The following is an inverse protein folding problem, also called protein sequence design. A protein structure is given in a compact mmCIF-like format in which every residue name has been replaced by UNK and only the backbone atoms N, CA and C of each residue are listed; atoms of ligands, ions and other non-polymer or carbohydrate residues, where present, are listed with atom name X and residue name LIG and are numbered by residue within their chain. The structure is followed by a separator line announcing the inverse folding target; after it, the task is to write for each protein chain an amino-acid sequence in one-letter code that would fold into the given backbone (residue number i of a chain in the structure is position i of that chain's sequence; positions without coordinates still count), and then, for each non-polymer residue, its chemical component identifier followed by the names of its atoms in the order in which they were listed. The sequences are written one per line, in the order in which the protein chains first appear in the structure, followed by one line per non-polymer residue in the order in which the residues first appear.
data_IF_471231150285
#
_entry.id   IF_471231150285
#
_cell.length_a   1.000
_cell.length_b   1.000
_cell.length_c   1.000
_cell.angle_alpha   90.00
_cell.angle_beta   90.00
_cell.angle_gamma   90.00
#
_symmetry.space_group_name_H-M   'P 1'
#
loop_
_entity.id
_entity.type
_entity.pdbx_description
1 polymer ?
#
# COMPACT_ATOMS: atom_id res chain seq x y z
N UNK A 1 8.15 -37.87 -19.05
CA UNK A 1 7.08 -39.42 -18.93
C UNK A 1 5.92 -38.49 -20.34
N UNK A 2 5.06 -39.24 -21.01
CA UNK A 2 4.75 -39.37 -21.78
C UNK A 2 3.18 -38.91 -20.64
N UNK A 3 2.11 -37.56 -21.14
CA UNK A 3 1.52 -36.81 -20.08
C UNK A 3 -0.24 -37.89 -20.20
N UNK A 4 -0.51 -38.37 -21.12
CA UNK A 4 -1.03 -39.33 -22.28
C UNK A 4 -1.26 -40.66 -21.38
N UNK A 5 -0.48 -41.60 -20.88
CA UNK A 5 0.38 -42.76 -20.32
C UNK A 5 -1.07 -43.04 -19.20
N UNK A 6 -2.17 -43.68 -19.48
CA UNK A 6 -2.90 -43.93 -18.00
C UNK A 6 -2.27 -44.67 -17.33
N UNK A 7 -2.36 -43.99 -15.69
CA UNK A 7 -0.98 -44.85 -14.99
C UNK A 7 -1.32 -44.64 -13.53
N UNK A 8 -2.61 -43.44 -13.31
CA UNK A 8 -2.65 -43.31 -12.03
C UNK A 8 -4.21 -44.07 -11.76
N UNK A 9 -4.93 -44.55 -10.53
CA UNK A 9 -5.57 -45.25 -10.27
C UNK A 9 -6.60 -44.58 -9.54
N UNK A 10 -8.04 -44.46 -9.57
CA UNK A 10 -9.02 -43.22 -8.83
C UNK A 10 -8.82 -43.24 -7.14
N UNK A 11 -7.85 -44.08 -6.55
CA UNK A 11 -7.79 -43.12 -5.07
C UNK A 11 -6.64 -42.15 -5.20
N UNK A 12 -5.62 -41.89 -6.32
CA UNK A 12 -4.40 -41.60 -5.96
C UNK A 12 -5.30 -40.03 -6.97
N UNK A 13 -6.09 -40.22 -7.68
CA UNK A 13 -6.96 -38.97 -8.63
C UNK A 13 -7.80 -38.28 -7.42
N UNK A 14 -8.35 -39.03 -6.45
CA UNK A 14 -9.15 -38.10 -5.44
C UNK A 14 -8.65 -37.79 -4.53
N UNK A 15 -7.18 -38.15 -4.36
CA UNK A 15 -6.53 -37.37 -3.55
C UNK A 15 -5.69 -36.18 -3.77
N UNK A 16 -5.38 -35.77 -5.00
CA UNK A 16 -5.02 -35.34 -6.49
C UNK A 16 -6.12 -34.05 -6.18
N UNK A 17 -6.98 -34.40 -6.73
CA UNK A 17 -7.70 -33.52 -6.87
C UNK A 17 -9.27 -32.69 -5.82
N UNK A 18 -9.05 -34.03 -4.95
CA UNK A 18 -10.11 -33.25 -3.44
C UNK A 18 -11.63 -34.13 -3.95
N UNK A 19 -12.02 -34.57 -5.66
CA UNK A 19 -13.34 -34.64 -6.03
C UNK A 19 -13.53 -35.96 -5.75
N UNK A 20 -14.58 -36.17 -5.19
CA UNK A 20 -15.41 -37.18 -4.91
C UNK A 20 -15.73 -38.08 -6.01
N UNK A 21 -15.66 -39.55 -5.90
CA UNK A 21 -15.46 -40.45 -6.96
C UNK A 21 -16.98 -40.38 -7.60
N UNK A 22 -17.53 -40.45 -6.93
CA UNK A 22 -19.33 -40.32 -7.77
C UNK A 22 -19.31 -38.41 -8.45
N UNK A 23 -18.95 -37.92 -8.21
CA UNK A 23 -18.79 -36.29 -9.11
C UNK A 23 -18.22 -36.65 -10.62
N UNK A 24 -16.91 -37.71 -10.21
CA UNK A 24 -16.00 -38.16 -10.99
C UNK A 24 -16.62 -38.67 -11.98
N UNK A 25 -17.24 -39.56 -11.73
CA UNK A 25 -18.24 -40.80 -12.52
C UNK A 25 -19.40 -40.07 -13.21
N UNK A 26 -19.98 -38.94 -12.52
CA UNK A 26 -21.22 -38.07 -12.81
C UNK A 26 -20.47 -37.85 -14.21
N UNK A 27 -19.31 -36.50 -14.19
CA UNK A 27 -18.80 -35.95 -14.51
C UNK A 27 -18.59 -36.64 -16.29
N UNK A 28 -17.84 -37.77 -16.33
CA UNK A 28 -17.43 -38.79 -17.22
C UNK A 28 -18.55 -38.77 -18.11
N UNK A 29 -20.00 -39.52 -16.98
CA UNK A 29 -21.25 -39.87 -17.75
C UNK A 29 -21.94 -39.05 -18.71
N UNK A 30 -21.46 -37.58 -17.75
CA UNK A 30 -22.90 -36.23 -18.49
C UNK A 30 -22.02 -35.85 -19.21
N UNK A 31 -21.04 -35.75 -19.22
CA UNK A 31 -20.25 -34.70 -20.12
C UNK A 31 -18.85 -35.11 -21.18
N UNK A 32 -18.32 -36.29 -20.87
CA UNK A 32 -17.58 -37.49 -21.23
C UNK A 32 -16.22 -36.34 -20.87
N UNK A 33 -15.86 -36.12 -19.83
CA UNK A 33 -14.75 -35.55 -19.63
C UNK A 33 -14.33 -35.83 -17.86
N UNK A 34 -13.56 -36.01 -17.45
CA UNK A 34 -12.12 -36.90 -18.35
C UNK A 34 -12.66 -38.10 -18.83
N UNK A 35 -11.73 -38.68 -20.02
CA UNK A 35 -12.04 -39.89 -20.72
C UNK A 35 -10.83 -40.50 -20.17
N UNK A 36 -11.01 -41.34 -18.91
CA UNK A 36 -10.06 -42.55 -18.67
C UNK A 36 -9.80 -43.55 -19.17
N UNK A 37 -9.00 -44.18 -19.47
CA UNK A 37 -8.84 -45.73 -19.96
C UNK A 37 -9.29 -46.74 -19.16
N UNK A 38 -9.17 -48.34 -19.63
CA UNK A 38 -9.37 -48.96 -18.39
C UNK A 38 -8.24 -49.99 -18.29
N UNK A 39 -7.63 -50.94 -17.45
CA UNK A 39 -7.18 -51.80 -17.62
C UNK A 39 -7.44 -53.44 -17.55
N UNK A 40 -6.71 -54.15 -18.58
CA UNK A 40 -6.88 -55.40 -18.28
C UNK A 40 -8.07 -55.97 -17.39
N UNK A 41 -8.03 -55.20 -16.34
CA UNK A 41 -9.03 -55.60 -15.10
C UNK A 41 -10.47 -55.09 -15.07
N UNK A 42 -10.79 -53.97 -16.08
CA UNK A 42 -11.85 -53.14 -16.41
C UNK A 42 -11.95 -52.28 -15.54
N UNK A 43 -10.73 -51.75 -14.74
CA UNK A 43 -10.65 -50.79 -13.57
C UNK A 43 -10.48 -49.37 -14.42
N UNK A 44 -10.95 -48.37 -14.15
CA UNK A 44 -10.34 -47.04 -14.74
C UNK A 44 -9.33 -46.82 -14.16
N UNK A 45 -8.02 -46.13 -15.68
CA UNK A 45 -6.71 -45.85 -14.44
C UNK A 45 -6.80 -44.40 -15.75
N UNK A 46 -6.56 -43.44 -15.20
CA UNK A 46 -6.07 -41.96 -15.68
C UNK A 46 -4.72 -41.64 -15.88
N UNK A 47 -4.71 -40.57 -17.11
CA UNK A 47 -3.23 -40.24 -16.97
C UNK A 47 -3.10 -38.99 -16.45
N UNK A 48 -2.09 -38.21 -16.94
CA UNK A 48 -1.78 -36.90 -16.39
C UNK A 48 -3.03 -35.78 -16.91
N UNK A 49 -2.94 -36.17 -18.32
CA UNK A 49 -3.69 -35.10 -18.74
C UNK A 49 -5.33 -35.13 -18.52
N UNK A 50 -5.46 -35.87 -18.04
CA UNK A 50 -6.79 -36.65 -17.11
C UNK A 50 -7.14 -35.84 -15.69
N UNK A 51 -6.02 -35.80 -14.91
CA UNK A 51 -5.54 -35.28 -13.84
C UNK A 51 -5.64 -33.23 -13.98
N UNK A 52 -5.41 -32.72 -14.79
CA UNK A 52 -4.88 -31.84 -15.32
C UNK A 52 -6.18 -31.07 -15.87
N UNK A 53 -6.91 -31.88 -16.49
CA UNK A 53 -8.37 -31.47 -16.88
C UNK A 53 -9.17 -31.31 -15.83
N UNK A 54 -9.48 -31.94 -15.12
CA UNK A 54 -10.29 -31.53 -13.44
C UNK A 54 -9.56 -30.82 -12.86
N UNK A 55 -8.37 -30.23 -12.95
CA UNK A 55 -7.98 -29.19 -12.60
C UNK A 55 -8.51 -28.14 -12.86
N UNK A 56 -8.16 -28.14 -13.86
CA UNK A 56 -9.03 -27.01 -15.24
C UNK A 56 -10.17 -26.48 -14.83
N UNK A 57 -11.01 -27.71 -14.87
CA UNK A 57 -12.64 -27.99 -15.07
C UNK A 57 -12.79 -27.13 -13.41
N UNK A 58 -12.13 -27.89 -12.17
CA UNK A 58 -12.02 -26.80 -10.69
C UNK A 58 -11.84 -25.20 -10.73
N UNK A 59 -11.03 -25.51 -11.43
CA UNK A 59 -10.75 -23.97 -11.41
C UNK A 59 -11.59 -22.96 -11.76
N UNK A 60 -12.23 -23.28 -13.22
CA UNK A 60 -13.11 -22.40 -13.53
C UNK A 60 -14.48 -22.29 -12.78
N UNK A 61 -14.85 -22.96 -12.19
CA UNK A 61 -15.83 -23.32 -11.17
C UNK A 61 -15.76 -22.67 -9.98
N UNK A 62 -14.16 -22.34 -9.48
CA UNK A 62 -14.23 -21.53 -8.82
C UNK A 62 -14.46 -20.01 -9.14
N UNK A 63 -14.12 -19.87 -10.31
CA UNK A 63 -14.39 -18.59 -11.19
C UNK A 63 -15.91 -18.19 -11.29
N UNK A 64 -16.80 -19.17 -10.72
CA UNK A 64 -17.87 -18.84 -10.84
C UNK A 64 -18.60 -19.56 -11.72
N UNK A 65 -18.43 -20.44 -12.88
CA UNK A 65 -18.41 -20.73 -13.83
C UNK A 65 -19.47 -22.34 -13.23
N UNK A 66 -21.00 -22.57 -13.78
CA UNK A 66 -21.27 -24.06 -13.93
C UNK A 66 -20.48 -25.04 -14.47
N UNK A 67 -20.67 -26.18 -13.96
CA UNK A 67 -19.50 -27.15 -14.97
C UNK A 67 -19.68 -27.31 -16.05
N UNK A 68 -20.94 -27.60 -16.18
CA UNK A 68 -21.70 -27.45 -17.90
C UNK A 68 -20.95 -26.25 -18.73
N UNK A 69 -21.31 -25.02 -18.12
CA UNK A 69 -20.19 -24.24 -18.96
C UNK A 69 -19.08 -24.03 -19.54
N UNK A 70 -18.01 -24.63 -18.32
CA UNK A 70 -16.36 -24.89 -17.97
C UNK A 70 -16.57 -25.96 -19.34
N UNK A 71 -17.02 -27.12 -18.96
CA UNK A 71 -16.93 -28.28 -20.54
C UNK A 71 -17.37 -27.67 -21.82
N UNK A 72 -18.34 -26.64 -22.13
CA UNK A 72 -18.10 -25.99 -23.40
C UNK A 72 -17.42 -25.32 -23.76
N UNK A 73 -16.95 -24.24 -22.49
CA UNK A 73 -15.56 -23.85 -22.39
C UNK A 73 -14.56 -24.41 -23.47
N UNK A 74 -14.12 -25.91 -22.47
CA UNK A 74 -13.24 -26.49 -22.70
C UNK A 74 -13.69 -27.44 -24.33
N UNK A 75 -14.14 -27.36 -25.15
CA UNK A 75 -14.95 -28.44 -26.20
C UNK A 75 -14.58 -26.90 -26.76
N UNK A 76 -14.89 -25.59 -26.60
CA UNK A 76 -14.56 -24.55 -27.70
C UNK A 76 -13.23 -24.70 -27.97
N UNK A 77 -12.53 -24.54 -26.97
CA UNK A 77 -11.04 -24.39 -27.30
C UNK A 77 -10.21 -25.60 -28.11
N UNK A 78 -10.86 -26.44 -27.51
CA UNK A 78 -10.80 -28.23 -28.95
C UNK A 78 -10.83 -27.72 -30.14
N UNK A 79 -12.43 -27.19 -30.68
CA UNK A 79 -12.81 -27.13 -31.76
C UNK A 79 -12.11 -25.91 -32.39
N UNK A 80 -11.44 -25.08 -31.80
CA UNK A 80 -10.58 -24.03 -32.37
C UNK A 80 -8.80 -24.47 -32.27
N UNK A 81 -8.48 -25.77 -32.47
CA UNK A 81 -7.58 -26.83 -32.69
C UNK A 81 -6.15 -26.38 -31.19
N UNK A 82 -7.18 -25.60 -30.34
CA UNK A 82 -5.89 -25.26 -29.49
C UNK A 82 -5.72 -26.40 -27.93
N UNK A 83 -5.16 -26.98 -27.67
CA UNK A 83 -5.11 -27.73 -26.27
C UNK A 83 -5.51 -26.42 -25.00
N UNK A 84 -6.74 -27.41 -24.34
CA UNK A 84 -6.80 -26.57 -23.32
C UNK A 84 -6.06 -26.49 -21.89
N UNK A 85 -4.75 -27.61 -22.19
CA UNK A 85 -4.32 -27.92 -21.05
C UNK A 85 -2.88 -27.21 -21.54
N UNK A 86 -2.88 -27.04 -22.77
CA UNK A 86 -1.87 -25.83 -22.67
C UNK A 86 -1.95 -24.49 -22.08
N UNK A 87 -1.26 -24.05 -21.10
CA UNK A 87 -1.24 -22.48 -20.81
C UNK A 87 -0.75 -22.14 -22.28
N UNK A 88 -1.70 -20.69 -22.42
CA UNK A 88 -1.16 -20.30 -23.36
C UNK A 88 -0.23 -19.41 -23.25
N UNK A 89 0.76 -19.50 -24.11
CA UNK A 89 1.96 -18.97 -24.72
C UNK A 89 0.94 -17.71 -24.92
N UNK A 90 0.15 -17.22 -24.14
CA UNK A 90 -0.31 -15.36 -24.22
C UNK A 90 0.75 -14.56 -24.45
N UNK A 91 1.24 -14.88 -25.53
CA UNK A 91 1.85 -13.32 -25.98
C UNK A 91 1.11 -13.13 -27.64
N UNK A 92 0.00 -12.89 -27.80
CA UNK A 92 -0.04 -11.19 -28.44
C UNK A 92 -1.34 -11.08 -28.64
N UNK A 93 -2.29 -12.17 -28.44
CA UNK A 93 -4.35 -11.19 -28.76
C UNK A 93 -4.64 -11.01 -27.11
N UNK A 94 -4.03 -11.91 -26.49
CA UNK A 94 -4.75 -11.44 -24.62
C UNK A 94 -3.78 -10.16 -24.20
N UNK A 95 -2.90 -9.95 -24.93
CA UNK A 95 -2.07 -8.55 -24.85
C UNK A 95 -2.78 -7.54 -25.45
N UNK A 96 -3.57 -7.97 -26.91
CA UNK A 96 -4.84 -6.36 -27.31
C UNK A 96 -5.42 -6.74 -26.90
N UNK A 97 -6.46 -7.51 -25.90
CA UNK A 97 -7.64 -6.89 -25.55
C UNK A 97 -7.46 -6.28 -23.79
N UNK A 98 -6.54 -7.04 -22.95
CA UNK A 98 -5.75 -6.80 -21.73
C UNK A 98 -5.46 -5.19 -22.06
N UNK A 99 -4.52 -4.91 -22.97
CA UNK A 99 -4.36 -3.61 -23.40
C UNK A 99 -4.95 -2.61 -23.92
N UNK A 100 -6.14 -3.20 -24.46
CA UNK A 100 -6.98 -2.38 -25.23
C UNK A 100 -8.05 -1.98 -23.79
N UNK A 101 -8.61 -2.65 -23.23
CA UNK A 101 -8.74 -2.19 -21.92
C UNK A 101 -8.21 -1.54 -20.97
N UNK A 102 -6.61 -1.90 -20.77
CA UNK A 102 -5.82 -1.09 -20.06
C UNK A 102 -5.75 0.48 -20.34
N UNK A 103 -5.32 0.55 -21.91
CA UNK A 103 -5.45 2.13 -22.52
C UNK A 103 -6.72 2.93 -22.56
N UNK A 104 -7.91 1.51 -22.35
CA UNK A 104 -9.09 2.60 -22.08
C UNK A 104 -9.06 2.86 -20.75
N UNK A 105 -8.72 2.65 -19.95
CA UNK A 105 -9.05 2.99 -18.50
C UNK A 105 -7.97 3.81 -17.97
N UNK A 106 -6.36 4.13 -18.79
CA UNK A 106 -6.01 5.24 -18.84
C UNK A 106 -5.94 5.86 -19.19
N UNK A 107 -7.15 6.23 -20.32
CA UNK A 107 -7.40 7.37 -21.49
C UNK A 107 -8.80 7.62 -20.35
N UNK A 108 -9.37 7.25 -19.54
CA UNK A 108 -10.35 7.36 -18.64
C UNK A 108 -9.60 8.17 -17.40
N UNK A 109 -8.94 7.40 -16.81
CA UNK A 109 -7.78 8.01 -15.44
C UNK A 109 -7.50 9.44 -16.36
N UNK A 110 -6.73 9.82 -17.21
CA UNK A 110 -6.32 11.02 -17.86
C UNK A 110 -7.49 12.04 -17.84
N UNK A 111 -8.55 11.33 -18.63
CA UNK A 111 -9.62 12.47 -18.67
C UNK A 111 -10.45 13.03 -17.69
N UNK A 112 -10.17 12.06 -16.71
CA UNK A 112 -10.88 12.34 -15.05
C UNK A 112 -9.70 13.28 -14.34
N UNK A 113 -8.19 13.04 -14.40
CA UNK A 113 -7.27 14.03 -13.98
C UNK A 113 -7.58 15.47 -14.63
N UNK A 114 -7.52 15.42 -15.95
CA UNK A 114 -6.91 16.85 -16.77
C UNK A 114 -8.62 17.74 -16.41
N UNK A 115 -9.52 17.16 -16.24
CA UNK A 115 -11.05 17.89 -15.55
C UNK A 115 -10.83 18.12 -14.48
N UNK A 116 -10.40 17.28 -13.21
CA UNK A 116 -9.98 17.71 -11.59
C UNK A 116 -8.77 18.86 -11.69
N UNK A 117 -7.99 19.03 -12.72
CA UNK A 117 -6.90 20.00 -12.95
C UNK A 117 -7.45 21.68 -13.22
N UNK A 118 -8.62 21.29 -14.11
CA UNK A 118 -9.81 22.11 -14.92
C UNK A 118 -10.66 22.54 -14.06
N UNK A 119 -10.47 22.02 -12.85
CA UNK A 119 -12.32 22.28 -11.88
C UNK A 119 -13.38 22.29 -12.82
N UNK A 120 -13.35 21.10 -13.77
CA UNK A 120 -14.85 20.75 -14.40
C UNK A 120 -15.14 19.79 -13.81
N UNK A 121 -15.91 19.75 -12.45
CA UNK A 121 -16.71 18.74 -11.96
C UNK A 121 -17.26 17.85 -12.98
N UNK A 122 -18.03 18.78 -14.07
CA UNK A 122 -19.16 17.81 -15.03
C UNK A 122 -18.34 16.96 -15.75
N UNK A 123 -17.42 17.47 -16.19
CA UNK A 123 -16.87 16.30 -17.00
C UNK A 123 -16.04 15.18 -16.29
N UNK A 124 -15.38 15.76 -15.08
CA UNK A 124 -14.85 14.52 -14.12
C UNK A 124 -16.08 13.58 -13.61
N UNK A 125 -17.08 14.01 -13.20
CA UNK A 125 -18.12 13.26 -12.97
C UNK A 125 -18.40 12.13 -14.21
N UNK A 126 -18.47 12.75 -15.40
CA UNK A 126 -18.99 11.65 -16.54
C UNK A 126 -18.11 11.10 -17.01
N UNK A 127 -16.11 11.32 -16.66
CA UNK A 127 -15.73 10.37 -16.87
C UNK A 127 -15.95 8.89 -15.94
N UNK A 128 -15.94 9.25 -14.55
CA UNK A 128 -16.47 8.43 -13.58
C UNK A 128 -17.59 7.50 -14.13
N UNK A 129 -18.51 8.02 -14.36
CA UNK A 129 -20.12 7.54 -14.93
C UNK A 129 -19.56 6.49 -15.49
N UNK A 130 -18.78 7.27 -17.41
CA UNK A 130 -18.40 6.09 -18.17
C UNK A 130 -17.83 4.73 -17.64
N UNK A 131 -16.30 5.46 -16.71
CA UNK A 131 -15.96 4.02 -16.19
C UNK A 131 -16.65 3.29 -15.04
N UNK A 132 -17.46 3.73 -14.62
CA UNK A 132 -18.36 2.83 -14.00
C UNK A 132 -19.17 1.95 -14.58
N UNK A 133 -19.51 2.52 -15.90
CA UNK A 133 -20.97 1.77 -17.15
C UNK A 133 -19.95 0.67 -17.14
N UNK A 134 -18.53 0.85 -17.78
CA UNK A 134 -17.59 -0.44 -18.23
C UNK A 134 -16.91 -1.60 -17.19
N UNK A 135 -16.77 -0.73 -16.18
CA UNK A 135 -15.83 -1.66 -15.24
C UNK A 135 -16.47 -1.85 -13.96
N UNK A 136 -15.72 -3.06 -13.05
CA UNK A 136 -16.30 -3.16 -11.77
C UNK A 136 -15.73 -1.68 -11.06
N UNK A 137 -16.65 -1.51 -9.86
CA UNK A 137 -16.10 -0.52 -8.66
C UNK A 137 -14.75 -0.44 -8.03
N UNK A 138 -14.06 -1.76 -8.03
CA UNK A 138 -13.13 -1.79 -7.32
C UNK A 138 -11.76 -1.18 -8.67
N UNK A 139 -12.11 -2.04 -9.69
CA UNK A 139 -11.13 -1.27 -11.25
C UNK A 139 -11.20 0.06 -10.93
N UNK A 140 -12.26 0.95 -11.35
CA UNK A 140 -12.77 2.03 -10.98
C UNK A 140 -11.68 2.66 -9.92
N UNK A 141 -11.91 2.65 -8.69
CA UNK A 141 -11.40 2.98 -7.98
C UNK A 141 -10.32 3.18 -7.30
N UNK A 142 -9.24 1.88 -7.98
CA UNK A 142 -7.96 1.90 -8.09
C UNK A 142 -6.94 2.01 -8.98
N UNK A 143 -7.80 1.57 -10.34
CA UNK A 143 -7.34 2.47 -11.36
C UNK A 143 -7.58 3.71 -12.14
N UNK A 144 -8.76 4.23 -11.70
CA UNK A 144 -8.93 5.93 -12.00
C UNK A 144 -8.77 6.83 -10.75
N UNK A 145 -9.19 6.26 -9.79
CA UNK A 145 -9.14 7.57 -8.43
C UNK A 145 -7.85 7.11 -8.11
N UNK A 146 -7.40 6.04 -7.61
CA UNK A 146 -6.52 6.08 -6.58
C UNK A 146 -4.99 6.37 -7.72
N UNK A 147 -4.88 5.31 -8.44
CA UNK A 147 -3.79 6.24 -9.44
C UNK A 147 -4.01 7.73 -10.05
N UNK A 148 -5.02 8.12 -10.21
CA UNK A 148 -5.58 9.47 -10.57
C UNK A 148 -4.66 10.40 -9.12
N UNK A 149 -5.73 10.01 -8.19
CA UNK A 149 -4.95 10.98 -6.82
C UNK A 149 -3.30 10.40 -6.54
N UNK A 150 -2.71 10.05 -6.86
CA UNK A 150 -1.20 9.66 -6.57
C UNK A 150 -0.53 10.49 -8.01
N UNK A 151 -0.70 10.46 -9.09
CA UNK A 151 -0.64 11.29 -10.09
C UNK A 151 -0.58 13.01 -9.91
N UNK A 152 -1.91 13.24 -8.85
CA UNK A 152 -1.90 14.83 -9.04
C UNK A 152 -1.40 14.96 -7.89
N UNK A 153 -0.78 14.14 -6.36
CA UNK A 153 -0.51 14.53 -5.53
C UNK A 153 0.95 14.42 -5.59
N UNK A 154 1.75 13.49 -7.17
CA UNK A 154 3.43 13.43 -7.86
C UNK A 154 3.06 15.11 -7.75
N UNK A 155 2.66 15.48 -8.80
CA UNK A 155 2.46 17.08 -9.64
C UNK A 155 2.14 18.27 -8.90
N UNK A 156 1.48 17.88 -7.94
CA UNK A 156 1.69 19.04 -6.24
C UNK A 156 3.01 18.86 -6.19
N UNK A 157 3.61 17.80 -5.31
CA UNK A 157 5.00 17.41 -5.13
C UNK A 157 6.13 19.03 -5.85
N UNK A 158 5.78 17.96 -7.26
CA UNK A 158 6.53 18.81 -8.11
C UNK A 158 6.47 20.56 -8.76
N UNK A 159 4.92 21.23 -7.84
CA UNK A 159 5.07 22.31 -7.96
C UNK A 159 3.95 22.49 -9.34
N UNK A 160 3.79 21.75 -9.63
CA UNK A 160 2.77 21.79 -11.34
C UNK A 160 1.68 21.78 -11.08
N UNK A 161 1.06 21.25 -10.10
CA UNK A 161 -0.26 21.17 -9.20
C UNK A 161 -0.54 21.82 -8.37
N UNK A 162 -1.61 22.99 -8.28
CA UNK A 162 -1.71 23.67 -6.76
C UNK A 162 -2.30 22.97 -6.30
N UNK A 163 -2.15 23.47 -4.62
CA UNK A 163 -3.02 22.59 -3.73
C UNK A 163 -4.23 22.66 -4.21
N UNK A 164 -4.81 23.63 -4.40
CA UNK A 164 -6.60 23.42 -4.42
C UNK A 164 -6.96 22.90 -5.53
N UNK A 165 -6.05 22.51 -6.48
CA UNK A 165 -6.77 21.05 -7.54
C UNK A 165 -6.11 20.08 -6.98
N UNK A 166 -5.49 19.70 -6.01
CA UNK A 166 -5.38 18.55 -5.54
C UNK A 166 -6.16 18.38 -4.32
N UNK A 167 -7.02 19.43 -3.03
CA UNK A 167 -8.27 19.11 -2.77
C UNK A 167 -9.35 19.11 -3.68
N UNK A 168 -9.38 19.75 -4.65
CA UNK A 168 -10.75 19.58 -5.55
C UNK A 168 -10.91 18.08 -6.04
N UNK A 169 -9.60 17.60 -6.64
CA UNK A 169 -9.86 15.91 -6.84
C UNK A 169 -9.87 15.49 -5.72
N UNK A 170 -9.44 15.33 -4.45
CA UNK A 170 -9.58 14.64 -3.81
C UNK A 170 -11.01 14.61 -3.12
N UNK A 171 -11.05 15.55 -2.94
CA UNK A 171 -12.52 16.27 -2.63
C UNK A 171 -14.07 15.25 -3.19
N UNK A 172 -13.89 15.21 -4.81
CA UNK A 172 -14.70 14.39 -5.61
C UNK A 172 -14.44 13.23 -5.48
N UNK A 173 -13.67 13.02 -5.45
CA UNK A 173 -13.02 11.21 -5.43
C UNK A 173 -13.59 10.16 -3.78
N UNK A 174 -13.02 11.55 -2.33
CA UNK A 174 -14.02 11.06 -1.43
C UNK A 174 -15.27 11.01 -1.05
N UNK A 175 -16.06 11.97 -1.79
CA UNK A 175 -17.57 12.10 -2.21
C UNK A 175 -18.34 10.77 -3.09
N UNK A 176 -17.23 10.38 -3.92
CA UNK A 176 -17.86 9.06 -4.65
C UNK A 176 -18.04 7.83 -3.76
N UNK A 177 -16.47 7.49 -3.07
CA UNK A 177 -16.45 6.78 -1.82
C UNK A 177 -17.50 6.41 -1.39
N UNK A 178 -17.62 7.88 -0.27
CA UNK A 178 -18.94 7.68 0.59
C UNK A 178 -20.09 7.54 0.32
N UNK A 179 -20.52 7.81 -1.25
CA UNK A 179 -21.78 7.45 -1.66
C UNK A 179 -21.72 5.95 -1.87
N UNK A 180 -20.78 5.40 -2.31
CA UNK A 180 -20.72 3.60 -2.45
C UNK A 180 -20.92 2.85 -0.82
N UNK A 181 -19.92 3.64 -0.02
CA UNK A 181 -19.98 3.38 1.34
C UNK A 181 -21.85 3.17 1.78
N UNK A 182 -22.23 4.01 1.87
CA UNK A 182 -23.68 4.63 2.10
C UNK A 182 -24.58 3.64 1.67
N UNK A 183 -24.05 3.34 0.45
CA UNK A 183 -25.33 2.36 -0.18
C UNK A 183 -24.72 0.83 -0.28
N UNK A 184 -23.70 0.74 0.98
CA UNK A 184 -23.03 -0.52 0.97
C UNK A 184 -24.36 -1.57 1.08
N UNK A 185 -24.18 -2.71 0.89
CA UNK A 185 -25.12 -3.89 2.20
C UNK A 185 -24.94 -3.93 3.49
N UNK A 186 -26.00 -4.40 4.50
CA UNK A 186 -25.21 -4.92 5.81
C UNK A 186 -24.53 -5.88 5.69
N UNK A 187 -23.84 -5.74 6.99
CA UNK A 187 -23.11 -6.99 6.93
C UNK A 187 -23.36 -8.57 6.84
N UNK A 188 -22.36 -9.09 6.29
CA UNK A 188 -22.97 -10.79 6.17
C UNK A 188 -21.89 -11.69 6.94
N UNK A 189 -20.70 -11.00 7.45
CA UNK A 189 -19.62 -11.84 8.01
C UNK A 189 -19.44 -11.22 9.56
N UNK A 190 -19.16 -12.61 10.65
CA UNK A 190 -18.73 -12.33 11.89
C UNK A 190 -17.18 -11.75 11.71
N UNK A 191 -17.37 -10.50 12.39
CA UNK A 191 -16.36 -10.16 13.02
C UNK A 191 -16.40 -8.61 12.21
N UNK A 192 -15.50 -7.84 13.08
CA UNK A 192 -15.87 -6.38 13.57
C UNK A 192 -14.53 -5.98 13.25
N UNK A 193 -14.35 -4.25 12.36
CA UNK A 193 -13.12 -4.11 12.07
C UNK A 193 -13.26 -2.53 12.43
N UNK A 194 -12.25 -1.95 13.50
CA UNK A 194 -12.38 -0.72 13.37
C UNK A 194 -11.05 0.01 13.13
N UNK A 195 -11.12 0.82 11.79
CA UNK A 195 -10.33 1.83 10.78
C UNK A 195 -10.18 3.03 11.64
N UNK A 196 -8.98 3.44 12.01
CA UNK A 196 -8.33 4.56 12.32
C UNK A 196 -6.82 5.50 11.79
N UNK A 197 -6.69 6.61 11.63
CA UNK A 197 -5.66 7.10 10.55
C UNK A 197 -5.40 7.65 12.34
N UNK A 198 -3.65 7.88 12.15
CA UNK A 198 -2.94 7.65 13.67
C UNK A 198 -3.41 9.68 13.88
N UNK A 199 -2.53 10.25 14.61
CA UNK A 199 -2.56 11.65 14.74
C UNK A 199 -1.98 12.15 13.76
N UNK A 200 -2.32 13.28 13.01
CA UNK A 200 -1.71 14.10 11.72
C UNK A 200 -1.57 13.19 10.41
N UNK A 201 -2.20 12.53 10.58
CA UNK A 201 -2.65 11.65 9.16
C UNK A 201 -4.01 12.02 8.71
N UNK A 202 -4.06 12.81 7.48
CA UNK A 202 -4.99 13.57 6.86
C UNK A 202 -5.42 12.54 5.32
N UNK A 203 -4.43 12.03 4.91
CA UNK A 203 -4.51 11.14 3.84
C UNK A 203 -5.77 9.80 4.07
N UNK A 204 -6.73 10.28 3.94
CA UNK A 204 -7.80 9.28 3.75
C UNK A 204 -8.30 8.40 2.88
N UNK A 205 -8.11 8.64 1.51
CA UNK A 205 -8.58 8.15 0.44
C UNK A 205 -8.40 6.18 0.76
N UNK A 206 -6.82 6.14 0.74
CA UNK A 206 -6.77 4.85 0.76
C UNK A 206 -7.14 4.17 1.50
N UNK A 207 -7.36 4.67 2.94
CA UNK A 207 -8.15 3.82 4.21
C UNK A 207 -9.56 3.71 3.81
N UNK A 208 -10.29 4.44 3.55
CA UNK A 208 -11.70 4.83 3.04
C UNK A 208 -12.23 3.70 1.68
N UNK A 209 -10.79 3.39 0.88
CA UNK A 209 -11.01 2.87 -0.03
C UNK A 209 -11.23 0.94 0.07
N UNK A 210 -10.09 0.77 1.01
CA UNK A 210 -9.97 -0.06 1.77
C UNK A 210 -11.56 -0.96 2.74
N UNK A 211 -12.04 0.56 3.31
CA UNK A 211 -13.32 0.26 4.29
C UNK A 211 -14.56 -0.12 3.34
N UNK A 212 -14.51 0.60 1.89
CA UNK A 212 -15.73 -0.37 1.12
C UNK A 212 -15.41 -1.15 0.36
N UNK A 213 -14.49 -1.59 0.06
CA UNK A 213 -14.21 -3.10 -0.32
C UNK A 213 -13.92 -3.63 0.74
N UNK A 214 -13.78 -3.83 1.96
CA UNK A 214 -14.42 -4.79 3.25
C UNK A 214 -15.53 -4.43 3.25
N UNK A 215 -16.76 -3.54 3.26
CA UNK A 215 -17.67 -3.68 2.98
C UNK A 215 -18.80 -4.47 2.31
N UNK A 216 -17.90 -4.42 0.76
CA UNK A 216 -18.36 -5.23 -0.54
C UNK A 216 -18.21 -7.00 -0.06
N UNK A 217 -17.34 -6.81 0.90
CA UNK A 217 -16.61 -8.42 0.74
C UNK A 217 -17.86 -9.13 2.62
N UNK A 218 -18.83 -7.96 3.10
CA UNK A 218 -19.48 -8.28 4.02
C UNK A 218 -18.94 -8.26 5.34
N UNK A 219 -18.00 -7.57 5.53
CA UNK A 219 -17.93 -7.07 7.04
C UNK A 219 -18.02 -5.90 7.33
N UNK A 220 -18.33 -6.52 8.81
CA UNK A 220 -18.72 -4.79 9.73
C UNK A 220 -17.29 -3.97 9.81
N UNK A 221 -17.47 -2.70 9.55
CA UNK A 221 -16.58 -1.78 9.56
C UNK A 221 -17.07 -0.73 10.17
N UNK A 222 -15.88 -0.17 11.33
CA UNK A 222 -16.31 1.22 11.97
C UNK A 222 -14.97 2.19 11.73
N UNK A 223 -15.10 3.04 10.88
CA UNK A 223 -14.63 3.79 10.62
C UNK A 223 -14.20 5.74 11.60
N UNK A 224 -13.32 5.76 12.39
CA UNK A 224 -13.01 6.87 12.63
C UNK A 224 -12.54 8.39 12.29
N UNK A 225 -12.20 8.04 11.01
CA UNK A 225 -11.53 9.03 10.22
C UNK A 225 -10.25 9.51 10.21
N UNK A 226 -10.27 10.94 9.97
CA UNK A 226 -8.38 11.01 9.81
C UNK A 226 -7.96 11.66 11.23
N UNK A 227 -6.20 11.85 11.83
CA UNK A 227 -5.95 12.19 12.43
C UNK A 227 -7.08 12.19 13.90
N UNK A 228 -6.94 10.44 14.36
CA UNK A 228 -7.88 9.98 15.49
C UNK A 228 -6.58 10.46 16.56
N UNK A 229 -6.38 11.10 18.06
CA UNK A 229 -6.01 11.19 18.55
C UNK A 229 -5.46 9.80 19.82
N UNK A 230 -4.35 9.47 20.18
CA UNK A 230 -4.24 8.32 20.79
C UNK A 230 -4.87 8.16 22.21
N UNK A 231 -5.10 9.63 22.78
CA UNK A 231 -5.81 9.56 23.69
C UNK A 231 -7.20 9.19 23.48
N UNK A 232 -8.08 8.60 24.25
CA UNK A 232 -8.93 7.67 24.06
C UNK A 232 -9.01 6.81 22.81
N UNK A 233 -8.09 6.50 22.33
CA UNK A 233 -7.79 5.44 21.38
C UNK A 233 -8.97 3.77 22.14
N UNK A 234 -8.34 3.70 23.51
CA UNK A 234 -8.39 2.49 24.68
C UNK A 234 -10.33 2.76 24.51
N UNK A 235 -10.71 3.64 24.82
CA UNK A 235 -12.21 3.98 25.62
C UNK A 235 -13.67 3.41 23.67
N UNK A 236 -12.63 3.77 22.51
CA UNK A 236 -13.20 3.07 21.61
C UNK A 236 -13.05 2.07 21.23
N UNK A 237 -11.73 1.18 21.66
CA UNK A 237 -11.37 -0.01 21.48
C UNK A 237 -12.74 -1.05 22.36
N UNK A 238 -12.76 -0.78 23.73
CA UNK A 238 -13.78 -0.97 24.91
C UNK A 238 -14.69 -1.10 24.52
N UNK A 239 -15.83 -0.10 23.62
CA UNK A 239 -16.80 0.12 23.58
C UNK A 239 -16.91 -0.94 22.35
N UNK A 240 -16.01 -0.58 21.29
CA UNK A 240 -16.34 -1.41 19.87
C UNK A 240 -16.12 -2.79 20.11
N UNK A 241 -15.24 -3.26 20.72
CA UNK A 241 -14.66 -4.62 20.82
C UNK A 241 -14.23 -5.50 19.73
N UNK A 242 -13.49 -4.95 18.91
CA UNK A 242 -12.92 -5.25 17.57
C UNK A 242 -12.07 -6.48 17.44
N UNK A 243 -12.59 -7.43 16.77
CA UNK A 243 -11.68 -8.12 16.35
C UNK A 243 -10.05 -8.02 15.25
N UNK A 244 -9.93 -6.83 15.05
CA UNK A 244 -8.90 -6.12 14.26
C UNK A 244 -9.01 -4.63 14.53
N UNK A 245 -8.19 -4.21 14.68
CA UNK A 245 -7.77 -2.06 14.47
C UNK A 245 -6.73 -2.09 12.69
N UNK A 246 -7.41 -1.93 12.12
CA UNK A 246 -6.42 -1.07 10.90
C UNK A 246 -6.47 0.61 10.78
N UNK A 247 -4.84 0.33 11.09
CA UNK A 247 -4.10 1.65 10.80
C UNK A 247 -3.54 2.16 10.02
N UNK A 248 -3.20 2.98 9.05
CA UNK A 248 -2.82 3.76 7.95
C UNK A 248 -1.77 5.05 8.58
N UNK A 249 -0.65 4.90 7.63
CA UNK A 249 0.19 6.19 7.57
C UNK A 249 0.95 5.92 6.17
N UNK A 250 1.48 7.48 5.79
CA UNK A 250 1.60 7.53 3.99
C UNK A 250 2.97 8.68 4.71
N UNK A 251 3.35 9.18 5.77
CA UNK A 251 4.20 9.79 6.48
C UNK A 251 4.85 9.31 7.81
N UNK A 252 6.47 9.70 7.49
CA UNK A 252 7.31 8.96 8.47
C UNK A 252 6.69 9.36 10.27
N UNK A 253 5.94 10.65 10.24
CA UNK A 253 5.83 11.34 11.03
C UNK A 253 4.41 10.47 11.74
N UNK A 254 3.30 10.39 10.65
CA UNK A 254 2.23 9.39 11.13
C UNK A 254 2.96 7.71 11.29
N UNK A 255 3.58 7.40 10.60
CA UNK A 255 4.36 5.71 11.02
C UNK A 255 4.80 5.54 12.38
N UNK A 256 5.20 7.09 12.93
CA UNK A 256 5.85 6.72 14.51
C UNK A 256 4.75 6.91 15.27
N UNK A 257 3.57 7.92 15.22
CA UNK A 257 2.87 8.10 15.92
C UNK A 257 1.17 6.62 15.89
N UNK A 258 1.30 5.93 14.32
CA UNK A 258 0.90 4.69 13.98
C UNK A 258 1.81 3.85 15.15
N UNK A 259 3.04 3.49 15.24
CA UNK A 259 4.19 2.92 16.32
C UNK A 259 3.27 2.89 17.62
N UNK A 260 3.05 3.96 18.33
CA UNK A 260 2.54 4.12 19.51
C UNK A 260 1.09 3.83 20.47
N UNK A 261 0.34 3.93 18.80
CA UNK A 261 -0.91 3.88 18.93
C UNK A 261 -0.93 1.69 18.96
N UNK A 262 -0.37 1.13 18.14
CA UNK A 262 -0.14 -0.40 17.89
C UNK A 262 0.08 -0.64 19.32
N UNK A 263 1.14 -0.04 19.83
CA UNK A 263 2.19 -0.48 20.79
C UNK A 263 0.91 -0.52 22.11
N UNK A 264 -0.14 0.73 22.00
CA UNK A 264 -1.04 0.60 23.14
C UNK A 264 -1.83 -0.52 23.01
N UNK A 265 -2.67 -0.69 21.87
CA UNK A 265 -3.46 -2.12 21.14
C UNK A 265 -2.77 -3.36 21.61
N UNK A 266 -1.62 -3.46 21.09
CA UNK A 266 -0.53 -4.63 21.75
C UNK A 266 -0.77 -4.79 23.27
N UNK A 267 -0.36 -4.19 24.20
CA UNK A 267 -0.73 -4.26 25.80
C UNK A 267 -2.15 -4.47 25.93
N UNK A 268 -3.36 -4.31 25.10
CA UNK A 268 -4.59 -4.51 25.15
C UNK A 268 -5.09 -5.57 24.62
N UNK A 269 -3.93 -6.45 24.10
CA UNK A 269 -4.16 -7.95 23.34
C UNK A 269 -5.24 -7.61 22.13
N UNK A 270 -5.32 -6.62 21.42
CA UNK A 270 -6.00 -5.93 20.78
C UNK A 270 -5.44 -6.32 19.17
N UNK A 271 -6.16 -7.27 18.00
CA UNK A 271 -4.90 -7.69 17.22
C UNK A 271 -4.84 -5.92 16.21
N UNK A 272 -3.75 -5.95 15.77
CA UNK A 272 -3.56 -4.43 14.76
C UNK A 272 -3.20 -4.97 13.29
N UNK A 273 -3.87 -4.40 12.51
CA UNK A 273 -3.05 -4.51 10.83
C UNK A 273 -2.91 -2.90 10.64
N UNK A 274 -1.51 -3.02 9.40
CA UNK A 274 -1.02 -1.93 9.30
C UNK A 274 -0.60 -1.65 8.34
N UNK A 275 -0.81 -0.80 7.66
CA UNK A 275 -0.15 -0.39 5.64
C UNK A 275 0.02 1.42 5.73
N UNK A 276 0.46 0.87 4.54
CA UNK A 276 0.24 2.50 3.68
C UNK A 276 1.76 2.82 3.01
N UNK A 277 1.69 4.26 2.46
CA UNK A 277 2.61 4.17 1.74
C UNK A 277 4.16 4.08 2.03
N UNK A 278 4.40 4.79 3.61
CA UNK A 278 5.44 4.74 4.13
C UNK A 278 6.16 3.62 4.37
N UNK A 279 5.03 2.33 4.66
CA UNK A 279 5.85 0.92 5.15
C UNK A 279 5.44 0.13 4.07
N UNK A 280 5.81 0.76 2.42
CA UNK A 280 5.97 0.24 1.02
C UNK A 280 7.41 0.77 0.65
N UNK A 281 7.34 1.64 0.91
CA UNK A 281 8.65 2.79 0.23
C UNK A 281 10.01 2.24 1.50
N UNK A 282 9.63 2.05 3.04
CA UNK A 282 10.80 1.91 3.94
C UNK A 282 10.19 0.67 4.38
N UNK A 283 10.57 -0.48 3.61
CA UNK A 283 10.37 -2.08 4.44
C UNK A 283 11.02 -2.51 5.86
N UNK A 284 12.11 -2.02 6.33
CA UNK A 284 12.52 -1.77 7.58
C UNK A 284 12.21 -1.44 8.75
N UNK A 285 10.95 -0.25 8.42
CA UNK A 285 10.14 -0.57 9.38
C UNK A 285 8.56 -0.83 9.61
N UNK A 286 8.67 -1.97 9.09
CA UNK A 286 7.79 -3.10 8.99
C UNK A 286 7.98 -3.77 10.50
N UNK A 287 8.88 -3.93 10.74
CA UNK A 287 9.61 -5.17 12.11
C UNK A 287 9.52 -4.07 13.12
N UNK A 288 9.56 -2.86 12.92
CA UNK A 288 9.11 -1.63 14.11
C UNK A 288 7.41 -1.51 14.72
N UNK A 289 6.47 -2.11 14.22
CA UNK A 289 4.99 -1.54 14.24
C UNK A 289 5.13 -3.13 14.93
N UNK A 290 4.20 -3.09 16.10
CA UNK A 290 3.86 -4.07 17.07
C UNK A 290 2.36 -4.26 16.41
N UNK A 291 2.50 -5.00 15.05
CA UNK A 291 1.19 -5.52 13.93
C UNK A 291 1.09 -6.32 13.17
N UNK A 292 0.69 -6.46 12.20
CA UNK A 292 0.05 -7.30 10.67
C UNK A 292 0.40 -6.50 9.75
N UNK A 293 1.68 -6.24 8.89
CA UNK A 293 1.50 -5.61 8.00
C UNK A 293 0.69 -5.92 6.76
N UNK A 294 -0.16 -5.45 6.10
CA UNK A 294 -1.55 -5.77 5.79
C UNK A 294 -1.05 -5.93 4.01
N UNK A 295 0.54 -5.24 3.39
CA UNK A 295 0.77 -5.62 2.47
C UNK A 295 0.68 -4.09 1.88
N UNK A 296 1.65 -4.43 0.57
CA UNK A 296 2.03 -2.91 -0.57
C UNK A 296 0.56 -2.76 -1.88
N UNK A 297 -0.20 -3.69 -1.44
CA UNK A 297 -1.58 -2.99 -2.34
C UNK A 297 -2.66 -3.54 -1.55
N UNK A 298 -4.07 -2.58 -2.03
CA UNK A 298 -5.40 -2.87 -1.42
C UNK A 298 -5.83 -3.95 -1.79
N UNK A 299 -5.56 -5.18 -2.61
CA UNK A 299 -5.80 -6.16 -2.74
C UNK A 299 -4.91 -6.94 -1.71
N UNK A 300 -3.63 -7.18 -1.93
CA UNK A 300 -2.70 -7.92 -0.72
C UNK A 300 -3.39 -7.93 0.72
N UNK A 301 -3.67 -6.43 0.88
CA UNK A 301 -4.31 -5.98 2.79
C UNK A 301 -5.64 -7.03 2.69
N UNK A 302 -7.06 -6.51 1.49
CA UNK A 302 -7.80 -7.84 1.67
C UNK A 302 -7.78 -9.75 1.76
N UNK A 303 -6.73 -9.63 0.92
CA UNK A 303 -6.29 -11.37 1.29
C UNK A 303 -5.87 -11.45 2.75
N UNK A 304 -4.70 -10.63 2.87
CA UNK A 304 -4.31 -10.55 4.49
C UNK A 304 -5.12 -10.81 5.50
N UNK A 305 -6.53 -9.74 5.66
CA UNK A 305 -7.93 -9.13 6.34
C UNK A 305 -8.28 -10.81 6.77
N UNK A 306 -8.79 -11.08 5.79
CA UNK A 306 -9.97 -12.12 5.34
C UNK A 306 -9.19 -13.47 5.71
N UNK A 307 -7.41 -13.64 6.64
CA UNK A 307 -6.92 -14.45 6.91
C UNK A 307 -6.75 -14.48 8.82
N UNK A 308 -6.70 -12.77 8.83
CA UNK A 308 -6.32 -12.45 9.92
C UNK A 308 -7.61 -12.55 11.01
N UNK A 309 -8.81 -11.25 10.58
CA UNK A 309 -10.06 -11.94 11.64
C UNK A 309 -10.63 -13.17 11.67
N UNK A 310 -10.71 -14.36 11.13
CA UNK A 310 -10.61 -15.48 11.53
C UNK A 310 -9.90 -16.32 12.91
N UNK A 311 -8.26 -16.40 11.95
CA UNK A 311 -7.18 -17.02 13.07
C UNK A 311 -6.99 -16.38 14.39
N UNK A 312 -6.95 -15.10 14.08
CA UNK A 312 -6.25 -14.05 15.38
C UNK A 312 -5.29 -14.18 15.79
N UNK A 313 -4.00 -14.56 14.88
CA UNK A 313 -2.80 -15.21 15.40
C UNK A 313 -2.36 -14.20 16.40
N UNK A 314 -1.06 -14.82 16.90
CA UNK A 314 -0.55 -13.78 18.15
C UNK A 314 0.08 -12.35 17.41
N UNK A 315 -0.10 -11.60 18.03
CA UNK A 315 0.88 -9.91 17.35
C UNK A 315 2.16 -10.28 17.46
N UNK A 316 2.78 -9.90 16.68
CA UNK A 316 4.32 -9.79 16.22
C UNK A 316 4.40 -9.07 17.34
N UNK A 317 6.19 -9.13 17.54
CA UNK A 317 6.81 -8.86 18.78
C UNK A 317 7.97 -8.08 17.91
N UNK A 318 7.82 -6.10 18.00
CA UNK A 318 8.39 -5.64 17.23
C UNK A 318 10.18 -5.57 17.57
N UNK A 319 11.18 -5.29 17.18
CA UNK A 319 12.18 -5.22 16.92
C UNK A 319 12.71 -4.33 17.39
N UNK A 320 13.56 -4.19 19.30
CA UNK A 320 13.42 -3.44 19.81
C UNK A 320 14.31 -1.98 19.22
N UNK A 321 14.12 -0.78 19.63
CA UNK A 321 14.82 0.48 19.54
C UNK A 321 16.12 0.03 20.33
N UNK A 322 17.20 0.20 19.58
CA UNK A 322 18.51 0.66 20.58
C UNK A 322 18.26 1.76 21.73
N UNK A 323 19.38 1.69 22.55
CA UNK A 323 19.01 2.59 23.70
C UNK A 323 19.62 3.96 23.38
N UNK A 324 20.71 3.93 22.30
CA UNK A 324 21.22 4.91 21.76
C UNK A 324 19.81 5.88 21.44
N UNK A 325 19.05 5.15 20.45
CA UNK A 325 17.97 6.88 19.92
C UNK A 325 16.81 6.89 20.97
N UNK A 326 16.72 6.07 22.07
CA UNK A 326 15.39 6.56 23.28
C UNK A 326 16.98 7.35 24.00
N UNK A 327 17.90 7.47 24.48
CA UNK A 327 18.46 8.36 24.81
C UNK A 327 18.71 9.96 24.24
N UNK A 328 18.79 9.67 22.99
CA UNK A 328 18.75 10.94 21.97
C UNK A 328 17.15 11.81 22.12
N UNK A 329 16.53 10.72 21.51
CA UNK A 329 14.69 11.00 21.84
C UNK A 329 14.77 12.05 23.25
N UNK A 330 14.93 11.28 24.03
CA UNK A 330 14.76 12.30 25.20
C UNK A 330 15.84 13.88 25.26
N UNK A 331 16.75 13.22 25.22
CA UNK A 331 17.96 14.70 25.13
C UNK A 331 17.57 15.87 23.84
N UNK A 332 16.49 15.28 23.04
CA UNK A 332 16.53 16.63 21.73
C UNK A 332 14.92 16.82 22.18
N UNK A 333 14.19 16.36 23.37
CA UNK A 333 13.00 16.58 23.37
C UNK A 333 12.71 17.26 24.36
N UNK A 334 13.82 17.61 25.40
CA UNK A 334 13.79 18.10 26.68
C UNK A 334 14.79 19.76 26.14
N UNK A 335 15.71 19.44 24.71
CA UNK A 335 16.39 21.13 24.79
C UNK A 335 15.86 21.70 23.41
N UNK A 336 14.83 20.91 22.63
CA UNK A 336 14.00 21.27 21.44
C UNK A 336 13.73 22.88 21.23
N UNK A 337 13.29 23.78 22.20
CA UNK A 337 12.97 25.17 22.51
C UNK A 337 14.18 25.84 22.36
N UNK A 338 14.98 25.75 23.08
CA UNK A 338 16.42 26.42 23.15
C UNK A 338 17.26 26.45 21.86
N UNK A 339 16.96 24.84 20.95
CA UNK A 339 17.56 24.46 19.97
C UNK A 339 16.76 25.53 18.83
N UNK A 340 15.67 25.74 18.53
CA UNK A 340 14.90 26.47 17.95
C UNK A 340 15.30 27.87 17.69
N UNK A 341 15.35 27.96 19.03
CA UNK A 341 15.80 29.96 19.40
C UNK A 341 17.11 29.87 18.37
N UNK A 342 17.43 29.29 18.83
CA UNK A 342 19.28 29.18 18.76
C UNK A 342 19.27 29.20 17.12
N UNK A 343 18.47 28.05 16.57
CA UNK A 343 18.88 28.26 14.80
C UNK A 343 18.00 29.76 14.25
N UNK A 344 16.50 29.95 14.99
CA UNK A 344 16.30 31.40 14.54
C UNK A 344 17.41 32.97 14.82
N UNK A 345 18.14 32.82 15.65
CA UNK A 345 19.14 33.68 15.67
C UNK A 345 19.94 33.97 14.76
N UNK A 346 20.63 32.44 14.47
CA UNK A 346 21.66 31.89 13.52
C UNK A 346 21.53 32.62 11.82
N UNK A 347 19.89 32.13 11.55
CA UNK A 347 19.28 32.37 10.49
C UNK A 347 18.71 33.84 10.25
N UNK A 348 19.13 34.91 11.16
CA UNK A 348 18.31 36.33 11.52
C UNK A 348 18.56 37.25 10.33
N UNK A 349 19.51 36.69 9.39
CA UNK A 349 20.43 37.45 8.41
C UNK A 349 19.83 36.60 6.87
N UNK A 350 19.33 35.48 7.09
CA UNK A 350 19.15 34.62 5.59
C UNK A 350 17.93 35.24 4.93
N UNK A 351 17.51 35.21 3.73
CA UNK A 351 16.48 35.51 3.27
C UNK A 351 15.00 34.87 3.50
N UNK A 352 14.91 33.74 4.57
CA UNK A 352 13.94 32.70 4.81
C UNK A 352 13.77 33.84 5.58
N UNK A 353 12.23 33.86 5.98
CA UNK A 353 11.39 34.72 6.65
C UNK A 353 10.90 33.91 7.96
N UNK A 354 10.76 34.46 9.30
CA UNK A 354 10.69 33.78 10.36
C UNK A 354 9.50 32.94 10.20
N UNK A 355 8.73 33.03 9.17
CA UNK A 355 6.99 32.24 9.40
C UNK A 355 7.32 30.80 8.84
N UNK A 356 8.71 30.74 7.49
CA UNK A 356 9.24 29.57 6.42
C UNK A 356 10.24 29.12 7.77
N UNK A 357 10.64 29.90 8.53
CA UNK A 357 11.69 29.09 9.53
C UNK A 357 10.88 28.43 10.38
N UNK A 358 10.19 29.14 11.28
CA UNK A 358 9.48 27.92 12.12
C UNK A 358 8.81 27.24 11.48
N UNK A 359 7.88 27.04 10.43
CA UNK A 359 7.51 25.74 9.79
C UNK A 359 8.10 24.56 9.51
N UNK A 360 9.60 25.22 9.09
CA UNK A 360 10.48 23.96 8.73
C UNK A 360 11.46 23.06 10.16
N UNK A 361 11.85 24.01 11.13
CA UNK A 361 12.02 24.14 12.03
C UNK A 361 10.81 22.66 13.22
N UNK A 362 9.77 23.22 12.52
CA UNK A 362 8.59 22.31 13.33
C UNK A 362 8.70 20.96 12.73
N UNK A 363 8.52 20.66 11.50
CA UNK A 363 8.51 19.57 10.20
C UNK A 363 10.06 19.15 10.99
N UNK A 364 11.26 19.98 10.76
CA UNK A 364 12.42 18.73 10.80
C UNK A 364 12.85 18.39 12.46
N UNK A 365 11.95 18.98 13.12
CA UNK A 365 11.72 18.69 15.18
C UNK A 365 11.06 17.26 15.12
N UNK A 366 9.65 17.27 14.31
CA UNK A 366 9.00 16.34 14.24
C UNK A 366 9.58 14.79 13.43
N UNK A 367 10.33 15.42 12.50
CA UNK A 367 11.05 14.05 11.64
C UNK A 367 11.95 13.25 12.67
N UNK A 368 12.76 14.46 13.02
CA UNK A 368 14.38 13.54 14.14
C UNK A 368 13.09 12.84 15.10
N UNK A 369 12.05 13.51 15.57
CA UNK A 369 11.72 12.69 17.02
C UNK A 369 10.96 11.32 16.52
N UNK A 370 10.20 11.24 15.04
CA UNK A 370 10.01 10.09 14.42
C UNK A 370 10.97 8.96 13.99
N UNK A 371 12.11 9.64 13.35
CA UNK A 371 13.17 9.05 13.46
C UNK A 371 13.82 7.95 14.13
N UNK A 372 13.66 9.15 15.75
CA UNK A 372 14.13 8.06 16.92
C UNK A 372 13.27 7.08 17.38
N UNK A 373 12.12 7.73 17.14
CA UNK A 373 11.27 6.63 18.06
C UNK A 373 11.34 5.25 16.70
N UNK A 374 11.60 5.42 15.43
CA UNK A 374 11.56 4.53 14.49
C UNK A 374 12.45 3.77 14.93
N UNK A 375 13.56 4.16 15.60
CA UNK A 375 14.89 3.48 15.86
C UNK A 375 16.11 3.34 14.41
N UNK A 376 15.81 4.57 14.04
CA UNK A 376 16.50 4.72 12.89
C UNK A 376 16.71 6.40 12.39
N UNK A 377 18.06 6.93 12.44
CA UNK A 377 18.04 7.93 11.75
C UNK A 377 18.14 8.32 10.63
N UNK A 378 18.65 7.51 9.44
CA UNK A 378 18.62 7.33 8.08
C UNK A 378 17.23 7.79 7.48
N UNK A 379 16.15 7.49 8.02
CA UNK A 379 14.89 7.67 7.77
C UNK A 379 14.14 9.32 7.36
N UNK A 380 15.45 9.94 8.15
CA UNK A 380 15.38 11.81 7.84
C UNK A 380 15.67 12.07 6.16
N UNK A 381 16.70 10.93 5.75
CA UNK A 381 16.78 11.18 4.25
C UNK A 381 15.91 11.13 3.34
N UNK A 382 14.39 10.79 3.76
CA UNK A 382 13.57 10.75 2.76
C UNK A 382 12.74 11.90 3.12
N UNK A 383 12.98 12.64 4.40
CA UNK A 383 12.08 13.98 4.20
C UNK A 383 12.98 15.09 4.08
N UNK A 384 14.46 14.95 3.66
CA UNK A 384 15.10 16.15 3.37
C UNK A 384 14.57 16.39 1.67
N UNK A 385 14.16 15.49 1.00
CA UNK A 385 14.29 15.43 -0.14
C UNK A 385 13.16 16.42 -0.46
N UNK A 386 11.88 15.94 0.41
CA UNK A 386 10.85 16.59 0.28
C UNK A 386 10.90 18.28 1.12
N UNK A 387 12.18 18.15 1.64
CA UNK A 387 12.18 19.34 2.13
C UNK A 387 12.50 20.35 0.80
N UNK A 388 13.78 19.66 0.00
CA UNK A 388 14.06 20.18 -1.28
C UNK A 388 12.91 20.77 -1.98
N UNK A 389 12.20 19.69 -2.54
CA UNK A 389 11.11 19.75 -3.49
C UNK A 389 10.02 20.86 -2.84
N UNK A 390 10.07 21.08 -1.42
CA UNK A 390 8.78 21.97 -0.98
C UNK A 390 9.84 23.43 -1.00
N UNK A 391 11.14 23.79 -0.66
CA UNK A 391 11.90 24.90 -0.49
C UNK A 391 11.44 25.60 -2.41
N UNK A 392 12.09 24.93 -3.35
CA UNK A 392 12.10 24.76 -4.77
C UNK A 392 11.03 25.68 -5.09
N UNK A 393 9.36 24.81 -4.83
CA UNK A 393 8.04 25.80 -4.71
C UNK A 393 8.24 27.25 -4.19
N UNK A 394 9.20 27.36 -2.94
CA UNK A 394 9.10 28.78 -2.29
C UNK A 394 10.05 29.08 -3.16
N UNK A 395 10.87 29.11 -4.03
CA UNK A 395 12.16 29.54 -4.21
C UNK A 395 13.19 30.18 -3.54
N UNK A 396 13.16 29.32 -2.57
CA UNK A 396 14.38 29.26 -1.57
C UNK A 396 15.60 28.18 -2.14
N UNK A 397 16.77 29.26 -2.38
CA UNK A 397 17.97 28.42 -2.61
C UNK A 397 18.78 27.40 -1.99
N UNK A 398 19.27 26.59 -2.19
CA UNK A 398 20.09 25.31 -2.10
C UNK A 398 20.77 25.97 -1.00
N UNK A 399 21.27 26.80 -1.25
CA UNK A 399 22.51 27.99 -0.34
C UNK A 399 21.84 28.00 0.98
N UNK A 400 20.40 28.28 0.91
CA UNK A 400 19.62 28.27 1.93
C UNK A 400 19.24 27.85 3.15
N UNK A 401 19.20 26.12 2.29
CA UNK A 401 18.82 24.82 3.29
C UNK A 401 19.84 24.49 3.36
N UNK A 402 21.34 24.66 3.02
CA UNK A 402 22.22 23.92 3.27
C UNK A 402 22.70 24.81 4.76
N UNK A 403 22.39 25.84 4.66
CA UNK A 403 22.73 27.02 5.84
C UNK A 403 22.09 26.66 6.93
N UNK A 404 20.57 26.59 6.57
CA UNK A 404 19.54 25.92 7.63
C UNK A 404 20.00 25.06 8.59
N UNK A 405 20.23 23.45 7.72
CA UNK A 405 20.83 22.55 8.39
C UNK A 405 22.31 22.97 8.98
N UNK A 406 23.23 23.45 8.62
CA UNK A 406 24.42 23.93 9.62
C UNK A 406 23.91 24.57 10.56
N UNK A 407 23.29 25.13 10.45
CA UNK A 407 22.28 26.15 11.50
C UNK A 407 22.13 25.19 13.10
N UNK A 408 21.12 24.55 12.12
CA UNK A 408 20.74 23.25 13.20
C UNK A 408 21.47 22.35 13.60
N UNK A 409 22.60 21.65 12.73
CA UNK A 409 23.66 21.05 13.19
C UNK A 409 24.54 21.51 14.44
N UNK A 410 24.73 23.13 14.09
CA UNK A 410 25.31 23.71 15.44
C UNK A 410 24.94 24.20 16.76
N UNK A 411 23.15 24.36 16.75
CA UNK A 411 21.91 24.49 17.61
C UNK A 411 22.24 23.15 18.56
N UNK A 412 22.13 22.23 17.43
CA UNK A 412 22.20 21.07 18.38
C UNK A 412 23.24 20.35 18.74
N UNK A 413 24.45 20.64 18.57
CA UNK A 413 25.59 20.32 18.97
C UNK A 413 25.94 21.64 20.27
N UNK A 414 25.70 22.46 20.41
CA UNK A 414 25.60 23.40 21.68
C UNK A 414 24.62 23.00 22.69
N UNK A 415 23.44 22.65 22.54
CA UNK A 415 22.99 22.06 23.37
C UNK A 415 22.37 20.45 23.93
N UNK A 416 22.68 19.81 23.00
CA UNK A 416 22.37 17.77 23.50
C UNK A 416 23.84 17.65 24.19
N UNK A 417 23.54 16.72 25.01
CA UNK A 417 24.62 15.93 25.78
C UNK A 417 25.12 15.04 24.24
N UNK A 418 26.13 14.33 25.03
CA UNK A 418 26.71 12.87 24.47
C UNK A 418 25.17 11.93 23.59
N UNK A 419 24.15 11.95 24.94
CA UNK A 419 23.39 10.97 24.49
C UNK A 419 22.82 11.73 22.70
N UNK A 420 22.65 12.64 22.80
CA UNK A 420 22.25 13.54 21.31
C UNK A 420 23.22 13.72 20.36
N UNK A 421 24.18 13.16 19.90
CA UNK A 421 25.59 13.17 19.10
C UNK A 421 24.88 12.23 17.87
N UNK A 422 24.38 11.36 18.23
CA UNK A 422 23.81 10.59 16.53
C UNK A 422 22.79 11.81 16.11
N UNK A 423 22.14 12.86 16.67
CA UNK A 423 21.34 13.27 15.39
C UNK A 423 22.14 14.99 15.23
N UNK A 424 23.30 15.28 15.85
CA UNK A 424 24.44 16.29 15.86
C UNK A 424 24.94 15.40 14.33
N UNK A 425 25.50 14.22 14.45
CA UNK A 425 26.41 13.62 13.70
C UNK A 425 25.60 13.51 12.37
N UNK A 426 24.41 13.51 12.21
CA UNK A 426 23.30 13.13 11.18
C UNK A 426 23.36 14.76 10.34
N UNK A 427 23.04 15.63 11.12
CA UNK A 427 23.02 17.10 10.62
C UNK A 427 23.76 17.35 10.05
N UNK A 428 25.07 17.18 10.61
CA UNK A 428 26.24 17.71 10.36
C UNK A 428 26.61 17.19 8.40
N UNK A 429 26.29 15.81 8.54
CA UNK A 429 26.72 14.81 7.21
C UNK A 429 25.95 15.29 6.48
N UNK A 430 24.47 16.00 6.43
CA UNK A 430 23.10 16.15 5.70
C UNK A 430 23.82 17.33 4.83
N UNK A 431 24.42 18.21 5.94
CA UNK A 431 24.56 19.49 5.41
C UNK A 431 25.69 19.71 4.21
N UNK A 432 26.65 19.14 4.56
CA UNK A 432 28.10 19.08 3.91
C UNK A 432 27.37 18.41 2.67
N UNK A 433 26.62 17.26 2.18
CA UNK A 433 26.42 16.57 1.10
C UNK A 433 25.65 17.88 0.48
N UNK A 434 24.90 18.42 1.31
CA UNK A 434 24.08 19.65 -0.01
C UNK A 434 24.83 20.12 0.12
N UNK A 435 25.89 21.38 0.11
CA UNK A 435 26.79 21.99 0.00
C UNK A 435 27.53 21.28 -0.97
N UNK A 436 28.19 19.88 -1.60
CA UNK A 436 29.03 19.21 -2.22
C UNK A 436 27.55 19.39 -3.68
N UNK A 437 26.84 19.31 -3.48
CA UNK A 437 25.70 19.00 -4.71
C UNK A 437 25.94 20.46 -5.53
N UNK A 438 25.23 21.49 -4.41
CA UNK A 438 25.36 22.59 -4.93
C UNK A 438 26.90 23.32 -5.68
N UNK A 439 27.98 22.91 -5.45
CA UNK A 439 29.43 23.18 -5.87
C UNK A 439 29.72 22.31 -7.04
N UNK A 440 28.69 21.47 -7.31
CA UNK A 440 28.82 20.29 -8.58
C UNK A 440 28.40 20.62 -10.01
N UNK A 441 27.38 21.77 -9.69
CA UNK A 441 26.75 22.27 -10.92
C UNK A 441 25.47 21.68 -11.39
N UNK A 442 24.63 20.66 -10.38
CA UNK A 442 23.81 20.16 -10.93
C UNK A 442 22.24 21.07 -11.55
N UNK A 443 22.29 21.14 -12.31
CA UNK A 443 21.07 22.12 -12.89
C UNK A 443 19.97 20.39 -13.59
N UNK A 444 19.82 19.79 -13.01
CA UNK A 444 18.82 18.79 -13.39
C UNK A 444 17.72 18.32 -12.48
N UNK A 445 16.60 18.69 -13.05
CA UNK A 445 15.27 17.78 -12.25
C UNK A 445 15.19 16.07 -12.66
N UNK A 446 14.35 15.86 -11.59
CA UNK A 446 13.84 14.67 -11.53
C UNK A 446 14.61 13.60 -12.31
N UNK A 447 15.63 12.82 -12.23
CA UNK A 447 16.84 11.70 -12.58
C UNK A 447 17.61 11.46 -11.47
N UNK A 448 16.96 10.36 -10.64
CA UNK A 448 17.38 9.01 -10.18
C UNK A 448 17.44 9.00 -8.83
N UNK A 449 15.85 8.10 -8.51
CA UNK A 449 15.72 7.05 -7.57
C UNK A 449 16.22 5.60 -8.78
N UNK A 450 17.90 5.42 -9.36
CA UNK A 450 17.83 4.00 -9.30
C UNK A 450 18.91 3.55 -8.65
N UNK A 451 19.55 2.78 -8.74
CA UNK A 451 20.42 1.98 -8.33
C UNK A 451 20.87 2.12 -6.65
N UNK A 452 20.47 1.43 -5.40
CA UNK A 452 21.32 0.86 -4.67
C UNK A 452 20.26 -0.14 -4.66
N UNK A 453 20.89 -1.66 -5.72
CA UNK A 453 20.63 -3.04 -5.62
C UNK A 453 22.24 -3.87 -5.87
N UNK A 454 22.68 -3.88 -4.86
CA UNK A 454 23.80 -4.66 -5.03
C UNK A 454 23.08 -6.27 -5.50
N UNK A 455 23.68 -7.03 -6.71
CA UNK A 455 23.59 -7.88 -7.44
C UNK A 455 23.05 -9.28 -6.43
N UNK A 456 22.31 -10.11 -6.31
CA UNK A 456 22.28 -11.86 -6.84
C UNK A 456 21.24 -11.44 -7.98
N UNK A 457 21.86 -12.06 -9.35
CA UNK A 457 21.69 -13.03 -10.39
C UNK A 457 20.81 -14.11 -10.15
N UNK A 458 19.41 -14.14 -10.29
CA UNK A 458 18.48 -15.46 -10.24
C UNK A 458 17.34 -15.73 -11.01
N UNK A 459 17.11 -15.87 -12.19
CA UNK A 459 16.04 -15.69 -12.92
C UNK A 459 14.84 -16.31 -12.31
N UNK A 460 13.91 -16.09 -12.67
CA UNK A 460 12.38 -16.86 -12.82
C UNK A 460 11.29 -15.62 -12.17
N UNK A 461 10.43 -14.75 -12.91
CA UNK A 461 9.20 -15.07 -13.67
C UNK A 461 8.29 -15.09 -12.66
#
# INVERSE_FOLDING_TARGET
MDRDTPTFNLKAVVQETGIKPDTLRAWERRYGLPEPDRSSGGHRLYSQRDIDTLLWLMARQDEGLTISRAVDLWRSIEKEGRDPLRVPEYSLTSNSLLSMQGEEVRSIRKNWIEACLAFDERSSERALAQAFAVYPVETVCIEVLQKGLQIIGEGWYEGTVSVQQEHFASALAMRRIDAMLGASPLPTRTGRILMACPPGEEHVFGQALLQLLLRRRGWETIYLGSNVPIERLESSVEMVRPHLVILTAQRLQTAAALKDMAELLHQKGVPVGFGGRIFTEIESLRDRIPGHFLGETIKGALDHIQDLVPMSPPMPTPKPIPAVFRSALSDFQINLLPINARVSQLMHTDPITPSQLSSANLNLAQNVVSALKLGNLDLLSFDIDWTKAMLDNHRLSHASLARWLKAYAQATAEYLSHEGQPIVVWLENAGAAIDAATENGFSGGSQSRTKINGSKNGLHT
#
